data_IF_135849074491
#
_entry.id   IF_135849074491
#
_cell.length_a   1.000
_cell.length_b   1.000
_cell.length_c   1.000
_cell.angle_alpha   90.00
_cell.angle_beta   90.00
_cell.angle_gamma   90.00
#
_symmetry.space_group_name_H-M   'P 1'
#
loop_
_entity.id
_entity.type
_entity.pdbx_description
1 polymer ?
#
# COMPACT_ATOMS: atom_id res chain seq x y z
N UNK A 1 0.24 -69.34 1.43
CA UNK A 1 -1.03 -68.43 1.59
C UNK A 1 -0.61 -66.91 2.04
N UNK A 2 -0.11 -66.43 0.70
CA UNK A 2 0.40 -64.79 1.05
C UNK A 2 -0.57 -64.10 1.07
N UNK A 3 -0.69 -63.07 2.47
CA UNK A 3 -2.09 -61.98 2.71
C UNK A 3 -1.23 -60.71 2.38
N UNK A 4 -1.78 -60.09 1.53
CA UNK A 4 -1.09 -58.46 1.04
C UNK A 4 -1.68 -57.72 1.69
N UNK A 5 -1.44 -57.41 2.38
CA UNK A 5 -1.87 -56.05 3.10
C UNK A 5 -1.79 -54.88 2.72
N UNK A 6 -2.91 -54.69 2.11
CA UNK A 6 -3.90 -53.16 1.54
C UNK A 6 -3.62 -51.81 2.32
N UNK A 7 -2.44 -51.07 2.24
CA UNK A 7 -2.52 -49.72 3.75
C UNK A 7 -2.97 -48.86 2.76
N UNK A 8 -4.23 -48.54 3.03
CA UNK A 8 -4.89 -47.67 2.55
C UNK A 8 -4.18 -46.64 3.01
N UNK A 9 -3.96 -45.35 2.51
CA UNK A 9 -3.10 -43.74 2.79
C UNK A 9 -4.51 -43.26 2.43
N UNK A 10 -4.99 -42.48 3.78
CA UNK A 10 -6.21 -41.60 4.09
C UNK A 10 -5.28 -40.46 3.63
N UNK A 11 -5.23 -40.19 2.72
CA UNK A 11 -4.81 -38.18 2.52
C UNK A 11 -6.05 -37.76 2.93
N UNK A 12 -6.14 -36.74 4.14
CA UNK A 12 -6.94 -35.75 4.50
C UNK A 12 -6.62 -34.46 3.47
N UNK A 13 -7.62 -34.66 2.46
CA UNK A 13 -7.46 -33.09 1.71
C UNK A 13 -8.15 -32.26 2.73
N UNK A 14 -7.52 -31.19 3.27
CA UNK A 14 -8.12 -30.04 3.82
C UNK A 14 -9.18 -29.32 2.89
N UNK A 15 -10.09 -29.26 2.72
CA UNK A 15 -11.07 -28.38 2.10
C UNK A 15 -10.64 -27.20 2.53
N UNK A 16 -10.16 -26.38 1.50
CA UNK A 16 -9.68 -24.92 1.61
C UNK A 16 -11.13 -24.53 1.23
N UNK A 17 -11.90 -23.64 2.05
CA UNK A 17 -13.05 -22.84 1.70
C UNK A 17 -12.92 -22.11 0.25
N UNK A 18 -13.80 -22.53 -0.69
CA UNK A 18 -13.65 -21.47 -1.65
C UNK A 18 -14.07 -20.04 -1.52
N UNK A 19 -12.84 -19.46 -2.23
CA UNK A 19 -13.05 -18.00 -2.03
C UNK A 19 -14.35 -17.37 -2.04
N UNK A 20 -15.27 -16.77 -1.57
CA UNK A 20 -16.64 -16.05 -1.59
C UNK A 20 -16.40 -14.53 -2.52
N UNK A 21 -17.60 -14.57 -3.89
CA UNK A 21 -17.41 -13.73 -4.86
C UNK A 21 -18.28 -12.50 -4.34
N UNK A 22 -17.33 -11.50 -4.58
CA UNK A 22 -17.92 -9.62 -3.80
C UNK A 22 -18.03 -8.73 -4.68
N UNK A 23 -18.46 -9.11 -5.60
CA UNK A 23 -18.63 -7.62 -7.10
C UNK A 23 -17.52 -7.00 -7.28
N UNK A 24 -17.93 -6.10 -8.36
CA UNK A 24 -17.09 -5.05 -8.82
C UNK A 24 -16.69 -4.32 -7.75
N UNK A 25 -15.59 -3.74 -7.53
CA UNK A 25 -15.20 -2.42 -6.66
C UNK A 25 -13.71 -1.67 -7.29
N UNK A 26 -14.04 -0.23 -7.06
CA UNK A 26 -12.57 0.71 -7.63
C UNK A 26 -11.61 1.11 -6.34
N UNK A 27 -12.60 0.98 -5.21
CA UNK A 27 -11.85 1.78 -3.55
C UNK A 27 -11.62 0.32 -2.86
N UNK A 28 -10.48 0.30 -2.51
CA UNK A 28 -10.24 -0.29 -1.45
C UNK A 28 -9.84 -0.25 0.07
N UNK A 29 -11.04 -0.42 1.32
CA UNK A 29 -10.16 0.20 2.60
C UNK A 29 -10.14 -0.87 3.53
N UNK A 30 -8.90 -0.98 3.96
CA UNK A 30 -8.83 -2.43 5.20
C UNK A 30 -8.42 -1.49 6.44
N UNK A 31 -9.08 -2.31 7.23
CA UNK A 31 -8.54 -1.32 8.81
C UNK A 31 -8.51 -2.64 10.03
N UNK A 32 -8.44 -2.11 11.16
CA UNK A 32 -8.31 -2.62 12.79
C UNK A 32 -7.18 -3.89 12.39
N UNK A 33 -5.91 -3.78 12.09
CA UNK A 33 -4.86 -4.77 12.20
C UNK A 33 -5.06 -6.07 11.48
N UNK A 34 -5.61 -5.98 10.26
CA UNK A 34 -6.02 -6.82 8.80
C UNK A 34 -4.62 -6.82 8.06
N UNK A 35 -4.36 -7.79 7.61
CA UNK A 35 -3.29 -8.41 7.00
C UNK A 35 -3.30 -8.64 5.29
N UNK A 36 -3.54 -7.48 4.67
CA UNK A 36 -4.47 -8.01 3.50
C UNK A 36 -2.84 -8.05 2.07
N UNK A 37 -3.43 -9.30 1.07
CA UNK A 37 -2.78 -9.50 0.09
C UNK A 37 -3.61 -9.29 -1.28
N UNK A 38 -3.24 -8.45 -2.00
CA UNK A 38 -4.16 -8.05 -3.18
C UNK A 38 -3.41 -9.06 -4.56
N UNK A 39 -4.18 -10.02 -4.99
CA UNK A 39 -3.99 -11.02 -6.37
C UNK A 39 -4.41 -10.58 -7.64
N UNK A 40 -4.15 -10.33 -8.59
CA UNK A 40 -4.45 -10.39 -9.65
C UNK A 40 -5.30 -11.49 -10.08
N UNK A 41 -6.46 -11.80 -10.60
CA UNK A 41 -7.67 -12.92 -10.96
C UNK A 41 -8.35 -12.71 -12.15
N UNK A 42 -8.81 -13.60 -12.94
CA UNK A 42 -10.05 -13.30 -13.27
C UNK A 42 -11.52 -12.91 -12.84
N UNK A 43 -12.17 -13.18 -11.81
CA UNK A 43 -13.03 -13.02 -10.67
C UNK A 43 -12.62 -11.73 -9.92
N UNK A 44 -13.95 -11.54 -8.96
CA UNK A 44 -13.70 -10.78 -7.64
C UNK A 44 -13.92 -11.44 -6.57
N UNK A 45 -13.06 -11.76 -5.46
CA UNK A 45 -13.53 -12.81 -4.55
C UNK A 45 -12.44 -12.92 -3.14
N UNK A 46 -12.92 -12.80 -2.31
CA UNK A 46 -12.31 -13.00 -1.06
C UNK A 46 -11.63 -13.92 -0.07
N UNK A 47 -10.39 -14.10 -0.23
CA UNK A 47 -10.84 -15.80 1.06
C UNK A 47 -9.86 -15.02 2.43
N UNK A 48 -10.65 -15.42 3.55
CA UNK A 48 -9.97 -14.65 4.92
C UNK A 48 -9.90 -16.13 5.79
N UNK A 49 -8.45 -16.25 6.69
CA UNK A 49 -7.88 -16.50 7.04
C UNK A 49 -7.69 -16.50 8.57
N UNK A 50 -7.02 -17.49 9.64
CA UNK A 50 -6.06 -16.66 10.62
C UNK A 50 -7.27 -17.35 11.70
N UNK A 51 -7.15 -16.61 13.23
CA UNK A 51 -7.91 -17.17 13.93
C UNK A 51 -8.94 -16.52 14.51
N UNK A 52 -9.07 -15.30 13.69
CA UNK A 52 -10.27 -14.02 14.26
C UNK A 52 -11.11 -13.47 13.08
N UNK A 53 -11.10 -15.04 11.65
CA UNK A 53 -11.66 -14.92 10.57
C UNK A 53 -13.30 -14.64 10.89
N UNK A 54 -13.84 -15.22 11.67
CA UNK A 54 -15.36 -15.02 11.95
C UNK A 54 -15.53 -13.52 12.59
N UNK A 55 -14.54 -12.69 12.69
CA UNK A 55 -14.96 -11.48 13.03
C UNK A 55 -15.00 -10.09 12.03
N UNK A 56 -14.38 -10.58 10.89
CA UNK A 56 -14.36 -9.99 9.60
C UNK A 56 -15.42 -9.52 8.74
N UNK A 57 -15.51 -8.63 8.54
CA UNK A 57 -17.07 -7.92 8.33
C UNK A 57 -16.54 -7.51 6.93
N UNK A 58 -16.95 -7.81 5.90
CA UNK A 58 -16.86 -7.00 4.12
C UNK A 58 -18.24 -6.56 3.82
N UNK A 59 -17.76 -5.71 3.42
CA UNK A 59 -18.93 -5.15 2.61
C UNK A 59 -18.59 -4.11 1.65
N UNK A 60 -18.89 -4.28 0.68
CA UNK A 60 -18.84 -3.68 -1.12
C UNK A 60 -20.36 -2.79 -1.30
N UNK A 61 -19.92 -1.98 -1.43
CA UNK A 61 -21.42 -0.57 -1.80
C UNK A 61 -20.53 0.41 -2.68
N UNK A 62 -21.46 -0.08 -3.80
CA UNK A 62 -21.24 1.35 -4.89
C UNK A 62 -19.57 1.43 -5.56
N UNK A 63 -19.39 0.06 -5.25
CA UNK A 63 -18.06 -0.08 -5.93
C UNK A 63 -16.69 0.56 -4.93
N UNK A 64 -17.16 1.07 -3.59
CA UNK A 64 -16.22 0.83 -2.61
C UNK A 64 -16.63 -0.35 -1.34
N UNK A 65 -15.21 -1.34 -1.87
CA UNK A 65 -15.24 -2.18 -0.60
C UNK A 65 -14.05 -1.83 0.30
N UNK A 66 -14.96 -2.26 2.11
CA UNK A 66 -14.23 -2.03 2.82
C UNK A 66 -14.30 -3.53 3.87
N UNK A 67 -12.98 -3.43 4.16
CA UNK A 67 -12.80 -4.92 5.11
C UNK A 67 -12.25 -4.37 6.09
N UNK A 68 -12.64 -4.98 7.31
CA UNK A 68 -12.71 -4.54 8.82
C UNK A 68 -13.08 -5.52 9.53
N UNK A 69 -12.53 -5.35 11.48
CA UNK A 69 -13.06 -6.17 12.09
C UNK A 69 -14.52 -5.70 12.59
N UNK A 70 -15.21 -6.47 13.40
CA UNK A 70 -16.57 -6.43 14.02
C UNK A 70 -15.98 -5.23 15.42
N UNK A 71 -17.22 -4.30 15.33
CA UNK A 71 -17.21 -2.94 16.11
C UNK A 71 -16.44 -3.83 17.85
N UNK A 72 -17.23 -4.98 18.26
CA UNK A 72 -16.62 -5.68 19.37
C UNK A 72 -14.81 -5.69 19.49
N UNK A 73 -14.06 -6.19 18.23
CA UNK A 73 -12.93 -6.77 18.02
C UNK A 73 -12.03 -5.68 17.26
N UNK A 74 -12.14 -4.34 17.44
CA UNK A 74 -11.09 -3.29 16.88
C UNK A 74 -9.99 -3.61 17.12
N UNK A 75 -8.82 -3.56 16.32
CA UNK A 75 -7.66 -3.70 16.10
C UNK A 75 -7.17 -5.42 16.95
N UNK A 76 -8.29 -5.98 16.69
CA UNK A 76 -8.22 -7.22 16.98
C UNK A 76 -7.70 -8.52 15.60
N UNK A 77 -7.45 -7.59 14.57
CA UNK A 77 -6.87 -8.19 13.20
C UNK A 77 -5.72 -8.84 12.46
N UNK A 78 -4.60 -8.33 13.58
CA UNK A 78 -3.05 -9.12 13.56
C UNK A 78 -2.91 -10.04 12.92
N UNK A 79 -3.60 -11.28 13.74
CA UNK A 79 -3.26 -12.62 13.12
C UNK A 79 -4.48 -12.89 12.25
N UNK A 80 -5.71 -11.92 11.66
CA UNK A 80 -6.09 -11.93 10.60
C UNK A 80 -5.34 -11.55 8.91
N UNK A 81 -5.18 -12.84 8.29
CA UNK A 81 -4.98 -12.83 6.82
C UNK A 81 -6.48 -12.72 5.75
N UNK A 82 -6.25 -11.68 4.90
CA UNK A 82 -7.35 -11.51 3.70
C UNK A 82 -6.52 -11.66 2.49
N UNK A 83 -6.95 -12.75 1.22
CA UNK A 83 -6.35 -12.68 0.39
C UNK A 83 -7.68 -12.70 -0.59
N UNK A 84 -7.00 -11.08 -1.55
CA UNK A 84 -8.42 -10.47 -2.13
C UNK A 84 -8.01 -10.83 -3.81
N UNK A 85 -9.03 -11.37 -4.66
CA UNK A 85 -8.46 -11.25 -5.63
C UNK A 85 -9.85 -10.60 -6.55
N UNK A 86 -8.58 -9.67 -7.68
CA UNK A 86 -9.12 -9.00 -8.59
C UNK A 86 -8.95 -8.40 -9.50
N UNK A 87 -9.90 -8.49 -10.34
CA UNK A 87 -9.68 -8.35 -12.19
C UNK A 87 -9.77 -6.71 -12.36
N UNK A 88 -10.13 -5.97 -11.65
CA UNK A 88 -10.35 -4.65 -12.34
C UNK A 88 -9.08 -3.52 -11.83
N UNK A 89 -9.18 -2.07 -12.32
CA UNK A 89 -8.63 -1.05 -12.28
C UNK A 89 -8.50 -0.96 -10.61
N UNK A 90 -7.87 -0.53 -9.43
CA UNK A 90 -8.41 -0.01 -8.26
C UNK A 90 -7.18 1.44 -8.16
N UNK A 91 -8.61 2.19 -8.55
CA UNK A 91 -8.31 3.85 -8.22
C UNK A 91 -7.48 4.22 -6.50
N UNK A 92 -8.19 3.32 -5.96
CA UNK A 92 -7.84 4.00 -4.48
C UNK A 92 -7.77 2.98 -3.51
N UNK A 93 -6.64 2.59 -2.64
CA UNK A 93 -6.71 2.18 -1.91
C UNK A 93 -6.19 2.62 -0.43
N UNK A 94 -6.77 2.38 0.71
CA UNK A 94 -6.58 2.87 2.46
C UNK A 94 -6.49 1.90 3.11
N UNK A 95 -5.59 1.53 3.73
CA UNK A 95 -4.87 1.37 5.01
C UNK A 95 -5.05 1.86 5.98
N UNK A 96 -5.65 2.03 7.34
CA UNK A 96 -5.93 2.45 8.72
C UNK A 96 -6.42 1.88 9.56
N UNK A 97 -5.46 2.21 10.69
CA UNK A 97 -5.36 1.59 12.25
C UNK A 97 -4.49 -0.03 11.89
N UNK A 98 -3.63 0.76 11.83
CA UNK A 98 -2.41 -1.14 11.84
C UNK A 98 -2.66 -1.79 10.88
N UNK A 99 -3.98 -1.82 9.80
CA UNK A 99 -3.97 -2.58 8.58
C UNK A 99 -2.82 -3.14 7.55
N UNK A 100 -2.27 -3.84 7.30
CA UNK A 100 -1.10 -3.74 6.16
C UNK A 100 -1.88 -4.50 4.74
N UNK A 101 -1.77 -3.68 3.70
CA UNK A 101 -1.84 -4.37 2.47
C UNK A 101 -0.49 -4.51 1.59
N UNK A 102 -0.56 -5.12 0.98
CA UNK A 102 0.53 -5.69 0.17
C UNK A 102 -0.17 -6.43 -1.79
N UNK A 103 1.15 -6.24 -2.47
CA UNK A 103 0.87 -7.26 -3.32
C UNK A 103 2.15 -7.70 -3.96
N UNK A 104 2.72 -8.53 -5.07
CA UNK A 104 3.47 -9.04 -5.51
C UNK A 104 3.10 -8.54 -7.36
N UNK A 105 1.97 -8.11 -7.64
CA UNK A 105 1.29 -7.46 -8.91
C UNK A 105 2.32 -5.53 -9.13
N UNK A 106 2.59 -5.70 -10.35
CA UNK A 106 2.57 -4.24 -10.66
C UNK A 106 1.10 -3.80 -11.72
N UNK A 107 0.73 -2.35 -10.31
CA UNK A 107 -0.44 -1.82 -11.17
C UNK A 107 -0.35 -0.71 -12.37
N UNK A 108 -0.82 -1.58 -12.92
CA UNK A 108 -1.07 -0.56 -14.81
C UNK A 108 -2.04 -0.55 -15.09
N UNK A 109 -1.91 1.23 -14.75
CA UNK A 109 -3.06 2.13 -14.92
C UNK A 109 -2.81 3.32 -15.29
N UNK A 110 -3.86 4.48 -15.50
CA UNK A 110 -3.48 5.65 -15.85
C UNK A 110 -3.53 6.69 -14.25
N UNK A 111 -4.07 6.07 -13.35
CA UNK A 111 -3.87 6.46 -12.12
C UNK A 111 -4.00 5.50 -11.00
N UNK A 112 -3.49 6.08 -9.27
CA UNK A 112 -3.42 5.63 -8.29
C UNK A 112 -3.21 6.51 -7.61
N UNK A 113 -4.41 6.12 -6.34
CA UNK A 113 -4.43 6.93 -5.00
C UNK A 113 -4.36 5.87 -3.70
N UNK A 114 -2.98 6.01 -3.47
CA UNK A 114 -2.60 5.11 -2.20
C UNK A 114 -2.66 6.28 -0.42
N UNK A 115 -2.89 5.72 0.76
CA UNK A 115 -3.55 6.72 1.49
C UNK A 115 -3.25 5.81 3.22
N UNK A 116 -2.79 6.18 3.93
CA UNK A 116 -2.41 5.59 4.98
C UNK A 116 -2.57 6.41 6.17
N UNK A 117 -3.60 5.61 7.40
CA UNK A 117 -3.28 6.77 8.69
C UNK A 117 -3.36 5.83 9.60
N UNK A 118 -3.13 6.36 10.94
CA UNK A 118 -3.31 5.63 12.32
C UNK A 118 -2.83 4.33 12.19
N UNK A 119 -1.01 4.19 11.80
CA UNK A 119 -0.14 3.05 11.72
C UNK A 119 -0.43 2.19 10.35
N UNK A 120 -1.66 2.58 9.86
CA UNK A 120 -1.71 1.39 8.46
C UNK A 120 -0.55 1.47 7.40
N UNK A 121 -0.29 0.44 6.76
CA UNK A 121 0.98 0.47 5.99
C UNK A 121 0.56 -0.17 5.03
N UNK A 122 1.08 0.27 3.70
CA UNK A 122 0.85 -0.18 2.25
C UNK A 122 1.90 -0.32 1.40
N UNK A 123 2.18 -1.21 0.72
CA UNK A 123 3.11 -1.59 -0.15
C UNK A 123 3.41 -2.49 -1.26
N UNK A 124 3.38 -1.45 -2.39
CA UNK A 124 2.80 -2.10 -3.59
C UNK A 124 4.34 -1.62 -4.51
N UNK A 125 3.68 -2.28 -5.74
CA UNK A 125 4.71 -1.70 -6.89
C UNK A 125 3.80 -1.44 -7.89
N UNK A 126 3.55 0.24 -8.85
CA UNK A 126 3.02 0.72 -9.57
C UNK A 126 3.73 0.81 -10.93
N UNK A 127 3.06 1.07 -12.14
CA UNK A 127 3.65 1.61 -13.50
C UNK A 127 2.24 2.40 -14.55
N UNK A 128 2.20 3.88 -13.59
CA UNK A 128 0.92 4.45 -13.69
C UNK A 128 1.64 5.84 -14.44
N UNK A 129 0.52 7.16 -14.92
CA UNK A 129 1.10 7.86 -15.17
C UNK A 129 0.83 8.94 -14.44
N UNK A 130 -0.11 9.33 -13.13
CA UNK A 130 -0.53 9.74 -11.85
C UNK A 130 -0.18 9.29 -10.77
N UNK A 131 0.07 9.28 -9.58
CA UNK A 131 0.54 9.05 -8.23
C UNK A 131 0.20 9.68 -7.40
N UNK A 132 -0.71 9.76 -6.36
CA UNK A 132 -1.34 10.23 -5.36
C UNK A 132 -1.07 9.29 -4.26
N UNK A 133 -0.02 9.72 -3.04
CA UNK A 133 0.28 8.97 -2.04
C UNK A 133 -0.16 10.10 -0.63
N UNK A 134 -0.98 10.08 0.24
CA UNK A 134 -1.22 10.38 1.46
C UNK A 134 -0.66 9.11 2.49
N UNK A 135 0.10 9.92 3.53
CA UNK A 135 0.62 9.25 4.73
C UNK A 135 0.01 10.13 5.95
N UNK A 136 -0.83 9.84 6.84
CA UNK A 136 -1.51 10.71 8.38
C UNK A 136 -0.95 9.77 9.24
N UNK A 137 -0.90 10.28 10.41
CA UNK A 137 -0.65 9.77 11.71
C UNK A 137 0.30 8.82 11.59
N UNK A 138 1.47 8.76 11.50
CA UNK A 138 2.19 7.50 11.65
C UNK A 138 2.21 6.76 10.74
N UNK A 139 0.95 6.59 9.47
CA UNK A 139 1.13 5.76 8.63
C UNK A 139 2.12 5.48 7.72
N UNK A 140 2.64 4.45 6.95
CA UNK A 140 3.71 4.22 5.76
C UNK A 140 3.25 3.79 4.51
N UNK A 141 3.65 4.68 3.72
CA UNK A 141 3.49 3.89 2.23
C UNK A 141 5.00 3.60 1.36
N UNK A 142 5.08 2.46 1.03
CA UNK A 142 6.44 2.06 0.46
C UNK A 142 5.60 1.91 -1.15
N UNK A 143 6.57 2.41 -2.11
CA UNK A 143 6.20 1.83 -3.43
C UNK A 143 7.47 1.94 -4.09
N UNK A 144 7.45 0.98 -5.37
CA UNK A 144 8.30 1.23 -6.06
C UNK A 144 7.61 0.68 -7.48
N UNK A 145 8.41 0.87 -8.60
CA UNK A 145 8.24 1.17 -10.42
C UNK A 145 8.00 2.66 -10.91
N UNK A 146 6.97 2.85 -11.66
CA UNK A 146 7.11 3.81 -12.38
C UNK A 146 6.05 4.80 -12.03
N UNK A 147 5.80 6.25 -11.71
CA UNK A 147 4.96 7.28 -11.71
C UNK A 147 5.25 8.60 -12.88
N UNK A 148 4.84 8.64 -13.85
CA UNK A 148 5.23 9.95 -14.50
C UNK A 148 5.26 11.27 -13.75
N UNK A 149 4.20 11.69 -13.09
CA UNK A 149 3.93 12.08 -11.65
C UNK A 149 3.33 11.81 -10.67
N UNK A 150 4.57 12.04 -10.04
CA UNK A 150 4.26 12.20 -8.16
C UNK A 150 3.22 13.28 -7.39
N UNK A 151 2.21 13.19 -6.63
CA UNK A 151 1.92 14.44 -5.30
C UNK A 151 1.97 13.49 -3.93
N UNK A 152 2.77 13.78 -3.56
CA UNK A 152 2.98 12.80 -1.79
C UNK A 152 2.71 14.16 -0.90
N UNK A 153 1.21 13.81 0.13
CA UNK A 153 1.43 14.64 1.16
C UNK A 153 1.34 13.88 2.41
N UNK A 154 2.00 14.32 3.54
CA UNK A 154 2.42 14.01 4.85
C UNK A 154 2.24 14.62 5.61
N UNK A 155 1.08 14.05 6.40
CA UNK A 155 0.96 15.10 8.03
C UNK A 155 1.13 14.22 9.47
N UNK A 156 1.78 14.60 10.18
CA UNK A 156 1.35 14.27 11.82
C UNK A 156 2.14 12.59 11.52
N UNK A 157 3.77 12.66 11.26
CA UNK A 157 4.39 11.57 11.40
C UNK A 157 4.37 11.10 9.99
N UNK A 158 3.65 10.95 9.31
CA UNK A 158 3.44 9.97 8.13
C UNK A 158 5.59 9.59 7.72
N UNK A 159 4.63 8.55 6.70
CA UNK A 159 6.04 8.13 6.17
C UNK A 159 5.74 7.66 4.62
N UNK A 160 6.73 8.27 3.57
CA UNK A 160 6.03 7.58 2.21
C UNK A 160 7.79 7.18 1.76
N UNK A 161 7.97 6.18 1.26
CA UNK A 161 8.93 5.39 0.64
C UNK A 161 9.22 5.38 -0.89
N UNK A 162 9.20 6.16 -1.56
CA UNK A 162 9.22 6.46 -3.10
C UNK A 162 10.35 6.27 -3.58
N UNK A 163 11.47 6.38 -3.22
CA UNK A 163 13.13 6.35 -3.89
C UNK A 163 13.31 5.66 -4.91
N UNK A 164 12.36 4.71 -4.88
CA UNK A 164 12.29 4.07 -6.18
C UNK A 164 11.71 3.64 -7.09
N UNK A 165 10.96 4.92 -7.33
CA UNK A 165 10.05 4.78 -8.23
C UNK A 165 10.58 6.22 -9.10
N UNK A 166 10.68 5.71 -10.30
CA UNK A 166 10.63 6.29 -11.64
C UNK A 166 10.16 7.54 -12.21
N UNK A 167 10.07 8.63 -12.02
CA UNK A 167 9.45 9.39 -12.31
C UNK A 167 9.93 10.90 -13.21
N UNK A 168 9.50 11.88 -13.78
CA UNK A 168 9.27 12.87 -14.06
C UNK A 168 9.32 13.88 -13.26
N UNK A 169 8.02 13.93 -12.32
CA UNK A 169 7.76 15.15 -11.53
C UNK A 169 7.38 14.53 -10.31
N UNK A 170 8.15 15.25 -9.20
CA UNK A 170 7.66 14.74 -7.60
C UNK A 170 7.28 16.27 -7.09
N UNK A 171 5.97 16.56 -6.43
CA UNK A 171 5.81 17.37 -5.64
C UNK A 171 4.95 16.52 -4.09
N UNK A 172 6.20 17.07 -3.12
CA UNK A 172 5.80 17.07 -1.67
C UNK A 172 5.53 17.60 -0.88
N UNK A 173 4.38 17.53 0.12
CA UNK A 173 4.04 18.26 1.11
C UNK A 173 3.98 17.47 2.41
N UNK A 174 4.68 17.76 3.39
CA UNK A 174 5.12 17.78 4.59
C UNK A 174 4.14 18.97 5.88
N UNK A 175 3.27 18.49 6.25
CA UNK A 175 3.19 18.98 7.65
C UNK A 175 3.07 18.65 9.10
N UNK A 176 3.20 18.76 10.18
CA UNK A 176 3.58 18.19 11.74
C UNK A 176 4.30 17.25 11.35
N UNK A 177 5.90 17.47 10.58
CA UNK A 177 7.07 16.24 10.83
C UNK A 177 6.23 15.00 9.89
N UNK A 178 7.30 13.98 9.86
CA UNK A 178 7.26 13.13 9.05
C UNK A 178 8.56 12.85 7.98
N UNK A 179 8.65 12.00 6.89
CA UNK A 179 9.54 11.17 6.39
C UNK A 179 8.93 11.31 4.93
N UNK A 180 9.70 11.96 3.95
CA UNK A 180 9.40 11.47 2.41
C UNK A 180 10.64 11.14 1.48
N UNK A 181 10.95 9.85 1.50
CA UNK A 181 12.26 9.43 0.30
C UNK A 181 11.24 9.57 -0.58
N UNK A 182 11.88 10.63 -1.89
CA UNK A 182 11.29 10.77 -3.33
C UNK A 182 12.37 10.97 -4.62
N UNK A 183 12.00 10.50 -5.29
CA UNK A 183 12.57 10.57 -6.90
C UNK A 183 11.57 11.30 -7.99
N UNK A 184 13.09 11.92 -8.21
CA UNK A 184 12.43 12.24 -10.15
C UNK A 184 13.80 12.93 -11.08
N UNK A 185 13.78 13.28 -12.47
CA UNK A 185 14.66 13.14 -13.18
C UNK A 185 14.47 14.84 -13.76
N UNK A 186 13.30 15.01 -13.53
CA UNK A 186 12.84 16.96 -14.00
C UNK A 186 12.38 18.25 -13.05
N UNK A 187 11.30 17.69 -11.96
CA UNK A 187 11.38 18.77 -11.24
C UNK A 187 11.03 17.74 -9.88
N UNK A 188 11.46 18.68 -8.83
CA UNK A 188 10.79 18.30 -7.14
C UNK A 188 10.25 19.69 -6.63
N UNK A 189 9.22 20.02 -6.55
CA UNK A 189 8.64 20.69 -5.46
C UNK A 189 8.72 19.91 -3.91
N UNK A 190 8.74 20.67 -2.94
CA UNK A 190 9.18 20.82 -1.94
C UNK A 190 8.78 21.75 -0.96
N UNK A 191 7.31 21.39 0.08
CA UNK A 191 6.95 22.24 0.93
C UNK A 191 7.10 21.55 2.50
N UNK A 192 7.48 22.25 3.20
CA UNK A 192 7.53 22.10 4.65
C UNK A 192 7.15 22.48 5.40
N UNK A 193 6.28 22.65 6.50
CA UNK A 193 5.60 22.98 7.02
C UNK A 193 5.43 22.59 8.92
N UNK A 194 6.24 23.00 9.88
CA UNK A 194 6.32 22.56 11.03
C UNK A 194 6.82 21.06 11.31
N UNK A 195 8.37 21.03 10.61
CA UNK A 195 9.36 20.00 10.50
C UNK A 195 8.94 19.10 9.09
N UNK A 196 9.61 18.06 9.24
CA UNK A 196 9.81 17.05 8.43
C UNK A 196 11.16 16.99 7.86
N UNK A 197 11.05 15.65 7.01
CA UNK A 197 12.37 15.34 6.69
C UNK A 197 12.09 15.04 4.97
N UNK A 198 13.10 15.34 4.13
CA UNK A 198 12.68 15.34 2.83
C UNK A 198 13.70 14.57 2.30
N UNK A 199 13.72 13.50 1.82
CA UNK A 199 15.95 12.73 0.94
C UNK A 199 15.11 12.79 -0.80
N UNK A 200 15.58 13.87 -1.01
CA UNK A 200 15.49 13.66 -3.15
C UNK A 200 16.49 13.11 -3.48
N UNK A 201 15.94 11.54 -3.70
CA UNK A 201 16.93 10.98 -4.61
C UNK A 201 16.86 10.97 -6.26
N UNK A 202 17.95 10.89 -7.22
CA UNK A 202 17.95 10.88 -8.43
C UNK A 202 19.04 12.50 -8.87
N UNK A 203 18.47 13.50 -10.17
CA UNK A 203 18.94 14.67 -10.24
C UNK A 203 18.03 14.78 -10.98
N UNK A 204 17.33 15.79 -9.97
CA UNK A 204 16.60 16.26 -10.67
C UNK A 204 16.82 17.80 -11.92
N UNK A 205 16.41 18.15 -12.93
CA UNK A 205 17.30 19.26 -12.74
C UNK A 205 16.77 20.64 -12.57
N UNK A 206 15.49 20.40 -11.97
CA UNK A 206 14.90 21.57 -10.74
C UNK A 206 14.45 21.62 -9.67
N UNK A 207 15.09 21.80 -8.31
CA UNK A 207 14.66 21.76 -7.39
C UNK A 207 14.15 22.99 -6.75
N UNK A 208 12.87 22.86 -6.57
CA UNK A 208 12.45 24.37 -5.97
C UNK A 208 11.60 23.83 -4.20
N UNK A 209 12.01 24.46 -3.11
CA UNK A 209 11.60 24.22 -2.13
C UNK A 209 11.17 25.07 -1.26
N UNK A 210 9.73 25.35 -0.19
CA UNK A 210 9.40 26.41 0.73
C UNK A 210 9.48 26.03 1.88
N UNK A 211 10.16 26.03 3.01
CA UNK A 211 9.85 26.31 4.39
C UNK A 211 9.27 26.87 4.81
N UNK A 212 8.04 26.59 5.89
CA UNK A 212 7.57 27.52 7.07
C UNK A 212 7.85 26.59 8.40
N UNK A 213 8.51 27.14 9.46
CA UNK A 213 8.75 26.27 11.05
C UNK A 213 9.22 25.68 10.63
N UNK A 214 10.46 25.34 10.05
CA UNK A 214 11.25 23.98 10.11
C UNK A 214 11.24 22.53 9.00
N UNK A 215 12.27 21.73 9.01
CA UNK A 215 12.32 20.48 7.73
C UNK A 215 13.42 20.60 7.56
N UNK A 216 14.18 19.46 7.04
CA UNK A 216 15.39 19.03 6.50
C UNK A 216 14.78 18.57 4.59
N UNK A 217 15.60 19.23 4.17
CA UNK A 217 15.66 18.60 2.72
C UNK A 217 17.60 18.59 2.21
N UNK A 218 17.23 16.97 2.00
CA UNK A 218 18.55 16.62 1.41
C UNK A 218 18.81 16.21 -0.18
N UNK A 219 19.81 16.51 -0.91
CA UNK A 219 19.92 16.12 -1.90
C UNK A 219 20.62 14.64 -1.56
N UNK A 220 20.39 13.45 -2.31
CA UNK A 220 21.30 12.41 -2.43
C UNK A 220 22.01 12.25 -3.93
N UNK A 221 22.89 12.60 -4.33
CA UNK A 221 23.93 12.19 -5.45
C UNK A 221 24.07 11.03 -5.18
N UNK A 222 23.63 10.11 -6.31
CA UNK A 222 24.34 8.56 -6.85
C UNK A 222 26.10 8.99 -6.55
N UNK A 223 27.14 8.02 -6.07
CA UNK A 223 28.13 7.89 -6.23
C UNK A 223 28.68 7.99 -6.93
N UNK A 224 29.37 8.78 -8.03
CA UNK A 224 30.15 8.93 -9.06
C UNK A 224 31.34 7.88 -9.17
N UNK A 225 30.45 6.83 -9.77
CA UNK A 225 31.99 5.44 -10.43
C UNK A 225 32.83 6.41 -10.92
N UNK A 226 33.56 7.12 -10.64
CA UNK A 226 34.99 7.13 -11.63
C UNK A 226 35.30 5.71 -12.45
N UNK A 227 35.14 6.44 -14.26
CA UNK A 227 35.60 5.20 -14.57
C UNK A 227 36.78 5.72 -14.53
#
# INVERSE_FOLDING_TARGET
>A
MRIALFLLSLTALYAQKAPTSIGDFSSLKVSDGINLTLIASDQNSIQISGERKEFVTVTNKDGSLKIRMKTKKKLGGFNTNVELFFNQKLEKIEAIEGAFISSNEVFMQPSIQLSTRKGGEINLAVDVQDAVYKSDTGGKITVNGNAKDQKIRITTGGIVQAERVGSEKTEASLSGGGVADISATSLVDVKTKLGGFVRVHGNPSTLVHNKFLGGTISVLTPPQTNE
#
